data_IF_758850734334
#
_entry.id   IF_758850734334
#
_cell.length_a   1.000
_cell.length_b   1.000
_cell.length_c   1.000
_cell.angle_alpha   90.00
_cell.angle_beta   90.00
_cell.angle_gamma   90.00
#
_symmetry.space_group_name_H-M   'P 1'
#
loop_
_entity.id
_entity.type
_entity.pdbx_description
1 polymer ?
#
# COMPACT_ATOMS: atom_id res chain seq x y z
N UNK A 1 7.04 7.36 -6.40
CA UNK A 1 6.39 8.06 -5.31
C UNK A 1 7.17 7.34 -3.79
N UNK A 2 7.95 8.57 -3.31
CA UNK A 2 8.50 7.98 -2.17
C UNK A 2 7.16 8.13 -1.18
N UNK A 3 7.06 7.43 -0.05
CA UNK A 3 6.11 7.24 0.91
C UNK A 3 6.77 7.02 2.46
N UNK A 4 6.49 7.81 3.39
CA UNK A 4 6.69 7.92 4.75
C UNK A 4 5.64 8.57 5.22
N UNK A 5 4.85 7.46 6.04
CA UNK A 5 3.48 7.84 6.30
C UNK A 5 2.72 6.85 7.34
N UNK A 6 2.22 7.26 8.74
CA UNK A 6 1.30 6.76 9.37
C UNK A 6 -0.12 6.01 8.47
N UNK A 7 -0.49 6.30 7.31
CA UNK A 7 -1.68 6.19 6.63
C UNK A 7 -2.86 7.18 6.42
N UNK A 8 -3.94 6.67 6.48
CA UNK A 8 -4.85 7.90 6.69
C UNK A 8 -6.44 7.18 6.29
N UNK A 9 -7.07 8.24 5.33
CA UNK A 9 -8.86 8.09 4.84
C UNK A 9 -8.00 6.56 3.79
N UNK A 10 -9.74 5.83 3.49
CA UNK A 10 -9.54 4.47 2.57
C UNK A 10 -10.06 5.23 1.15
N UNK A 11 -10.90 6.28 1.28
CA UNK A 11 -11.56 6.89 -0.23
C UNK A 11 -9.52 7.70 -0.91
N UNK A 12 -9.52 8.32 0.18
CA UNK A 12 -8.22 9.40 -0.50
C UNK A 12 -7.00 8.50 -1.05
N UNK A 13 -6.88 7.02 -0.17
CA UNK A 13 -6.00 6.02 -0.98
C UNK A 13 -6.62 5.48 -2.07
N UNK A 14 -7.63 5.48 -2.06
CA UNK A 14 -8.56 4.88 -3.50
C UNK A 14 -8.31 5.71 -4.85
N UNK A 15 -8.48 7.06 -4.39
CA UNK A 15 -8.05 7.96 -5.45
C UNK A 15 -6.94 8.07 -6.11
N UNK A 16 -5.48 7.92 -5.21
CA UNK A 16 -4.31 7.31 -5.56
C UNK A 16 -4.06 6.46 -5.99
N UNK A 17 -4.68 5.29 -6.03
CA UNK A 17 -4.56 4.31 -6.77
C UNK A 17 -4.99 4.52 -7.88
N UNK A 18 -6.26 4.96 -8.21
CA UNK A 18 -6.53 4.87 -9.30
C UNK A 18 -5.74 6.21 -10.22
N UNK A 19 -4.90 6.91 -9.71
CA UNK A 19 -3.97 7.54 -10.61
C UNK A 19 -3.15 7.09 -10.67
N UNK A 20 -2.48 6.07 -9.93
CA UNK A 20 -1.46 5.18 -10.47
C UNK A 20 -1.53 4.60 -11.23
N UNK A 21 -2.84 3.38 -11.55
CA UNK A 21 -3.32 2.69 -12.36
C UNK A 21 -3.43 3.64 -13.81
N UNK A 22 -3.80 4.74 -13.88
CA UNK A 22 -3.86 5.79 -15.26
C UNK A 22 -2.71 5.86 -15.81
N UNK A 23 -1.43 5.49 -14.86
CA UNK A 23 -0.40 6.18 -15.40
C UNK A 23 0.26 5.53 -17.08
N UNK A 24 0.42 6.20 -17.72
CA UNK A 24 0.96 5.77 -18.74
C UNK A 24 2.45 5.42 -18.68
N UNK A 25 3.35 5.48 -17.85
CA UNK A 25 4.26 4.83 -17.39
C UNK A 25 4.71 3.87 -15.96
N UNK A 26 5.68 2.91 -15.63
CA UNK A 26 5.55 2.67 -14.79
C UNK A 26 5.89 2.72 -13.57
N UNK A 27 5.42 3.20 -12.26
CA UNK A 27 5.20 3.50 -11.04
C UNK A 27 5.86 3.13 -9.82
N UNK A 28 7.26 3.31 -9.68
CA UNK A 28 7.89 3.19 -8.77
C UNK A 28 7.32 3.18 -7.09
N UNK A 29 7.39 2.91 -6.34
CA UNK A 29 7.15 3.02 -4.96
C UNK A 29 8.27 2.79 -3.83
N UNK A 30 8.90 3.30 -2.56
CA UNK A 30 9.71 3.49 -2.49
C UNK A 30 9.35 3.90 -0.64
N UNK A 31 9.62 3.22 0.41
CA UNK A 31 9.27 3.41 1.52
C UNK A 31 11.28 3.50 2.43
N UNK A 32 11.28 4.80 2.69
CA UNK A 32 12.14 5.01 3.04
C UNK A 32 12.57 4.97 4.87
N UNK A 33 11.40 5.28 5.44
CA UNK A 33 11.03 4.69 7.26
C UNK A 33 9.96 4.11 7.07
N UNK A 34 8.64 4.89 6.91
CA UNK A 34 7.17 3.82 7.45
C UNK A 34 6.55 3.96 6.27
N UNK A 35 6.08 2.92 6.46
CA UNK A 35 4.51 3.01 5.10
C UNK A 35 3.50 2.20 6.47
N UNK A 36 2.51 2.61 6.86
CA UNK A 36 1.62 2.28 7.78
C UNK A 36 -0.14 2.41 7.14
N UNK A 37 -0.47 1.17 7.61
CA UNK A 37 -2.10 1.54 7.25
C UNK A 37 -2.29 1.82 5.65
N UNK A 38 -3.21 2.54 5.36
CA UNK A 38 -3.24 3.14 3.66
C UNK A 38 -1.67 3.16 3.55
N UNK A 39 -0.93 3.79 3.82
CA UNK A 39 0.61 3.55 3.38
C UNK A 39 0.96 2.71 2.47
N UNK A 40 0.76 1.50 3.45
CA UNK A 40 1.17 0.27 3.10
C UNK A 40 0.30 -0.53 2.23
N UNK A 41 -0.18 -0.17 1.52
CA UNK A 41 -1.26 -0.97 0.96
C UNK A 41 -0.96 0.49 -0.55
N UNK A 42 -0.83 1.36 -0.38
CA UNK A 42 -0.44 1.85 -1.28
C UNK A 42 1.13 1.87 -2.06
N UNK A 43 2.40 1.13 -1.03
CA UNK A 43 3.27 0.98 -0.76
C UNK A 43 3.41 -0.63 -1.86
N UNK A 44 2.41 -0.80 -2.09
CA UNK A 44 2.39 -2.76 -3.05
C UNK A 44 1.65 -2.12 -4.13
N UNK A 45 1.35 -1.01 -4.60
CA UNK A 45 0.63 -0.29 -5.78
C UNK A 45 2.14 -0.09 -7.11
N UNK A 46 3.02 -0.23 -6.22
CA UNK A 46 4.49 -0.01 -7.35
C UNK A 46 4.53 -1.42 -8.29
N UNK A 47 4.80 -0.95 -9.69
CA UNK A 47 4.93 -2.38 -10.31
C UNK A 47 5.76 -3.22 -9.69
N UNK A 48 5.16 -4.13 -10.21
CA UNK A 48 6.05 -5.48 -10.10
C UNK A 48 7.86 -5.68 -10.16
N UNK A 49 8.63 -5.51 -9.22
CA UNK A 49 9.98 -5.45 -9.50
C UNK A 49 10.47 -4.21 -9.24
N UNK A 50 9.52 -3.01 -9.01
CA UNK A 50 9.91 -1.87 -8.61
C UNK A 50 9.16 -1.21 -7.33
N UNK A 51 8.93 -2.04 -6.82
CA UNK A 51 8.53 -1.92 -5.09
C UNK A 51 10.16 -1.65 -4.29
N UNK A 52 11.06 -0.74 -3.73
CA UNK A 52 12.26 -0.32 -2.74
C UNK A 52 11.75 -0.15 -1.57
N UNK A 53 12.23 -1.11 -0.43
CA UNK A 53 12.17 -0.67 0.89
C UNK A 53 13.55 -0.72 1.72
N UNK A 54 13.88 0.63 1.96
CA UNK A 54 15.48 0.73 2.87
C UNK A 54 15.12 -0.08 4.64
N UNK A 55 16.61 -0.69 4.65
CA UNK A 55 16.75 -1.80 5.37
C UNK A 55 16.04 -1.46 6.97
N UNK A 56 16.10 -0.25 7.08
CA UNK A 56 15.66 -0.07 8.75
C UNK A 56 14.23 0.76 8.57
N UNK A 57 13.82 0.52 7.49
CA UNK A 57 12.41 0.88 7.13
C UNK A 57 11.14 -0.38 7.93
N UNK A 58 10.08 0.41 7.70
CA UNK A 58 8.85 -0.53 8.89
C UNK A 58 7.77 -0.27 8.24
N UNK A 59 7.08 -1.46 7.47
CA UNK A 59 5.64 -1.51 7.25
C UNK A 59 4.47 -2.02 8.42
N UNK A 60 3.45 -1.61 8.15
CA UNK A 60 2.26 -1.65 9.02
C UNK A 60 0.87 -1.93 8.74
N UNK A 61 0.54 -3.13 8.63
CA UNK A 61 -0.94 -3.60 8.28
C UNK A 61 -1.42 -3.87 9.33
N UNK A 62 -2.64 -3.59 9.70
CA UNK A 62 -4.07 -4.08 9.85
C UNK A 62 -5.21 -3.43 9.56
N UNK A 63 -6.27 -4.11 10.52
CA UNK A 63 -7.89 -3.82 9.95
C UNK A 63 -8.45 -2.48 9.73
N UNK A 64 -9.17 -2.14 8.81
CA UNK A 64 -9.39 -0.94 8.32
C UNK A 64 -10.23 -0.42 10.02
N UNK A 65 -9.96 0.68 10.41
CA UNK A 65 -10.19 1.12 11.52
C UNK A 65 -11.25 2.23 11.32
N UNK A 66 -12.40 2.38 12.11
CA UNK A 66 -13.69 3.31 12.11
C UNK A 66 -14.26 3.27 13.40
N UNK A 67 -14.34 4.22 13.49
CA UNK A 67 -15.18 5.31 14.72
C UNK A 67 -16.42 6.05 14.34
N UNK A 68 -17.85 6.11 14.97
CA UNK A 68 -18.39 6.86 14.85
C UNK A 68 -19.53 7.05 16.28
N UNK A 69 -20.38 7.76 15.85
CA UNK A 69 -21.28 8.22 17.23
C UNK A 69 -22.66 8.75 16.01
N UNK A 70 -23.97 8.23 16.67
CA UNK A 70 -24.78 8.39 15.39
C UNK A 70 -25.80 7.69 16.16
N UNK A 71 -26.64 7.71 15.31
CA UNK A 71 -28.11 6.38 15.27
C UNK A 71 -27.16 5.09 14.75
N UNK A 72 -28.34 4.37 15.96
CA UNK A 72 -28.22 2.92 15.78
C UNK A 72 -28.12 2.24 13.93
N UNK A 73 -29.24 3.09 12.80
CA UNK A 73 -28.64 2.32 11.80
C UNK A 73 -27.75 2.93 10.83
N UNK A 74 -27.05 4.18 11.50
CA UNK A 74 -25.47 4.88 10.92
C UNK A 74 -24.66 4.43 11.13
N UNK A 75 -24.82 3.68 12.68
CA UNK A 75 -23.38 2.86 13.02
C UNK A 75 -23.28 1.63 12.51
N UNK A 76 -24.20 1.14 12.13
CA UNK A 76 -24.63 -0.28 11.34
C UNK A 76 -24.12 -0.10 9.87
N UNK A 77 -24.27 1.18 9.18
CA UNK A 77 -23.93 1.38 7.62
C UNK A 77 -22.67 1.57 7.88
N UNK A 78 -22.20 2.25 8.58
CA UNK A 78 -20.51 2.70 8.98
C UNK A 78 -19.87 1.75 8.73
N UNK A 79 -20.09 0.86 9.86
CA UNK A 79 -19.97 -0.75 10.19
C UNK A 79 -19.59 -1.22 9.79
N UNK A 80 -21.14 -1.46 8.30
CA UNK A 80 -21.11 -2.34 6.92
C UNK A 80 -19.92 -1.83 5.97
N UNK A 81 -19.96 -0.68 6.03
CA UNK A 81 -19.06 -0.11 5.14
C UNK A 81 -17.08 0.03 5.40
N UNK A 82 -17.31 0.35 6.30
CA UNK A 82 -15.77 -0.32 6.83
C UNK A 82 -15.36 -1.22 6.56
N UNK A 83 -16.17 -2.68 6.55
CA UNK A 83 -15.81 -4.22 6.63
C UNK A 83 -15.71 -3.87 4.86
N UNK A 84 -16.68 -3.60 4.09
CA UNK A 84 -16.53 -3.39 2.56
C UNK A 84 -15.42 -3.07 2.34
N UNK A 85 -14.69 -2.15 2.40
CA UNK A 85 -13.61 -1.17 2.22
C UNK A 85 -12.35 -2.27 2.79
N UNK A 86 -12.50 -2.84 4.42
CA UNK A 86 -11.09 -4.14 4.63
C UNK A 86 -10.79 -4.98 3.58
N UNK A 87 -12.05 -5.61 3.04
CA UNK A 87 -12.17 -6.97 2.34
C UNK A 87 -11.40 -6.41 0.53
N UNK A 88 -11.66 -5.24 0.15
CA UNK A 88 -11.28 -4.57 -0.88
C UNK A 88 -9.64 -4.52 -0.77
N UNK A 89 -9.23 -3.54 -0.19
CA UNK A 89 -8.04 -3.13 0.38
C UNK A 89 -6.92 -4.50 0.37
N UNK A 90 -6.93 -5.50 1.86
CA UNK A 90 -7.06 -6.62 1.59
C UNK A 90 -6.37 -7.77 0.76
N UNK A 91 -7.52 -7.64 -0.43
CA UNK A 91 -7.77 -8.39 -1.76
C UNK A 91 -6.79 -7.94 -2.66
N UNK A 92 -6.75 -6.20 -2.95
CA UNK A 92 -5.58 -5.63 -3.86
C UNK A 92 -4.77 -5.93 -3.05
N UNK A 93 -4.34 -5.45 -2.01
CA UNK A 93 -2.99 -5.95 -1.65
C UNK A 93 -2.38 -7.46 -1.78
N UNK A 94 -3.44 -8.34 -1.63
CA UNK A 94 -2.90 -9.63 -2.04
C UNK A 94 -3.00 -9.88 -3.47
N UNK A 95 -3.33 -9.34 -4.20
CA UNK A 95 -3.08 -9.14 -5.60
C UNK A 95 -1.78 -8.85 -5.88
N UNK A 96 -1.84 -7.30 -5.93
CA UNK A 96 -0.20 -6.87 -6.08
C UNK A 96 0.94 -7.71 -5.91
N UNK A 97 0.90 -8.12 -4.14
CA UNK A 97 2.08 -9.38 -4.10
C UNK A 97 1.98 -11.05 -4.50
N UNK A 98 0.96 -11.17 -5.49
CA UNK A 98 0.73 -12.49 -6.43
C UNK A 98 0.30 -13.37 -5.17
N UNK A 99 -0.68 -12.93 -4.43
CA UNK A 99 -0.92 -13.83 -3.30
C UNK A 99 -2.49 -14.20 -3.66
N UNK A 100 -3.18 -15.26 -2.90
CA UNK A 100 -4.63 -15.40 -2.89
C UNK A 100 -5.06 -14.37 -2.00
N UNK A 101 -6.38 -13.81 -2.46
CA UNK A 101 -7.18 -12.94 -2.12
C UNK A 101 -7.22 -12.45 -0.47
N UNK A 102 -7.22 -13.60 0.00
CA UNK A 102 -7.26 -13.54 1.77
C UNK A 102 -6.42 -13.58 2.24
N UNK A 103 -5.33 -13.82 1.55
CA UNK A 103 -3.51 -14.42 2.29
C UNK A 103 -3.17 -12.70 3.55
N UNK A 104 -3.04 -12.16 3.47
CA UNK A 104 -3.06 -10.46 4.36
C UNK A 104 -4.01 -11.09 5.51
N UNK A 105 -5.02 -11.13 4.94
CA UNK A 105 -6.42 -11.09 6.28
C UNK A 105 -6.66 -12.35 7.39
N UNK A 106 -5.98 -13.12 6.61
CA UNK A 106 -6.11 -14.82 7.22
C UNK A 106 -4.71 -14.58 8.30
N UNK A 107 -3.57 -13.52 8.04
CA UNK A 107 -2.36 -13.16 9.04
C UNK A 107 -3.16 -12.10 10.31
N UNK A 108 -3.40 -11.55 9.77
CA UNK A 108 -4.15 -10.26 10.75
C UNK A 108 -4.82 -10.88 11.69
N UNK A 109 -6.11 -11.56 11.42
CA UNK A 109 -6.91 -12.37 12.05
C UNK A 109 -6.00 -13.12 13.30
N UNK A 110 -4.80 -13.96 12.38
CA UNK A 110 -4.38 -14.96 13.35
C UNK A 110 -3.37 -14.30 14.80
N UNK A 111 -3.12 -12.83 14.10
CA UNK A 111 -2.29 -12.16 15.13
C UNK A 111 -3.38 -11.61 15.75
N UNK A 112 -4.45 -11.95 15.77
CA UNK A 112 -5.43 -11.44 16.81
C UNK A 112 -6.14 -10.10 17.02
N UNK A 113 -6.31 -9.64 15.67
CA UNK A 113 -6.54 -7.91 14.64
C UNK A 113 -6.09 -7.09 15.42
N UNK A 114 -4.52 -7.29 15.95
CA UNK A 114 -3.39 -6.61 16.24
C UNK A 114 -2.75 -5.96 15.33
N UNK A 115 -1.79 -5.03 15.52
CA UNK A 115 -1.02 -4.39 14.41
C UNK A 115 -0.09 -4.93 13.63
N UNK A 116 0.16 -5.67 12.80
CA UNK A 116 1.26 -6.62 12.17
C UNK A 116 2.73 -5.51 11.62
N UNK A 117 3.63 -5.39 12.53
CA UNK A 117 4.63 -5.02 12.21
C UNK A 117 5.77 -5.43 11.62
N UNK A 118 6.02 -5.37 10.35
CA UNK A 118 7.06 -5.74 9.56
C UNK A 118 8.26 -5.42 9.48
N UNK A 119 9.99 -5.60 9.37
CA UNK A 119 11.11 -5.28 8.43
C UNK A 119 11.34 -5.11 6.81
N UNK A 120 12.25 -4.73 6.84
CA UNK A 120 12.08 -5.17 5.14
C UNK A 120 12.25 -6.64 4.71
N UNK A 121 13.04 -7.72 5.49
CA UNK A 121 13.02 -9.01 5.45
C UNK A 121 11.67 -9.58 5.25
N UNK A 122 10.67 -9.09 6.08
CA UNK A 122 9.71 -9.89 6.02
C UNK A 122 8.88 -9.43 5.29
N UNK A 123 8.84 -7.60 4.81
CA UNK A 123 8.34 -7.28 3.85
C UNK A 123 8.39 -7.95 2.67
N UNK A 124 9.69 -8.58 1.97
CA UNK A 124 10.25 -8.89 0.83
C UNK A 124 9.68 -10.51 1.02
N UNK A 125 9.82 -11.45 2.24
CA UNK A 125 8.99 -12.29 2.42
C UNK A 125 7.67 -12.43 1.61
N UNK A 126 6.69 -11.61 2.15
CA UNK A 126 6.26 -11.52 1.54
C UNK A 126 5.63 -11.08 0.33
N UNK A 127 6.27 -10.90 -0.43
CA UNK A 127 6.69 -10.25 -1.82
C UNK A 127 5.72 -8.74 -1.44
N UNK A 128 5.96 -8.24 -0.81
CA UNK A 128 5.03 -6.52 -0.23
C UNK A 128 6.38 -5.62 -0.89
N UNK A 129 7.54 -5.91 -0.81
CA UNK A 129 8.63 -5.55 -1.52
C UNK A 129 9.74 -5.94 -1.88
N UNK A 130 10.26 -5.64 -3.26
CA UNK A 130 10.72 -6.28 -4.46
C UNK A 130 12.14 -6.24 -3.88
N UNK A 131 12.69 -5.01 -3.39
CA UNK A 131 14.01 -4.69 -3.11
C UNK A 131 14.26 -4.10 -1.92
N UNK A 132 15.41 -4.66 -0.60
CA UNK A 132 15.94 -3.65 0.12
C UNK A 132 16.87 -2.99 -0.27
N UNK A 133 16.53 -1.74 -0.50
CA UNK A 133 17.70 -0.70 -1.01
C UNK A 133 16.94 0.82 -1.51
N UNK A 134 17.58 1.70 -1.24
CA UNK A 134 16.97 2.81 -1.91
C UNK A 134 17.67 2.80 -3.12
N UNK A 135 16.81 2.83 -4.05
CA UNK A 135 17.06 3.01 -5.64
C UNK A 135 18.05 4.67 -5.72
N UNK A 136 19.23 4.62 -6.64
CA UNK A 136 19.35 5.52 -7.09
C UNK A 136 18.80 5.92 -8.46
N UNK A 137 18.02 7.09 -9.19
CA UNK A 137 17.87 7.36 -10.32
C UNK A 137 19.00 8.07 -10.93
N UNK A 138 19.08 8.08 -12.88
CA UNK A 138 19.76 8.34 -13.06
C UNK A 138 18.90 9.56 -14.41
N UNK A 139 18.38 10.47 -14.55
CA UNK A 139 17.48 10.88 -15.86
C UNK A 139 18.54 11.13 -16.70
N UNK A 140 18.12 10.61 -17.65
CA UNK A 140 19.13 11.47 -19.70
C UNK A 140 17.58 12.08 -20.08
N UNK A 141 18.24 13.29 -20.87
CA UNK A 141 17.28 14.21 -21.32
C UNK A 141 18.09 13.97 -22.94
N UNK A 142 17.43 13.83 -23.79
CA UNK A 142 17.35 13.66 -25.08
C UNK A 142 16.87 14.66 -25.95
N UNK A 143 17.49 15.78 -26.34
CA UNK A 143 17.00 16.90 -27.01
C UNK A 143 17.27 16.88 -28.55
N UNK A 144 15.96 17.19 -29.13
CA UNK A 144 16.23 16.52 -30.82
C UNK A 144 15.56 17.73 -30.91
N UNK A 145 16.41 18.70 -32.31
CA UNK A 145 15.86 20.10 -32.38
C UNK A 145 15.78 19.48 -34.15
N UNK A 146 14.60 20.40 -34.49
CA UNK A 146 13.95 19.98 -35.88
C UNK A 146 14.18 21.60 -36.49
N UNK A 147 14.63 22.10 -37.42
CA UNK A 147 15.08 23.29 -38.13
C UNK A 147 13.70 23.06 -39.46
N UNK A 148 12.87 23.77 -39.63
CA UNK A 148 12.08 23.99 -40.43
C UNK A 148 12.79 25.02 -42.11
#
# INVERSE_FOLDING_TARGET
IVIDSYGGQVYALMSMISDIKCADLPVATIVEGKAMSCGAILFTFGEDGHRYMAPDATVMIHDVSSGGFGKVEELKADAAEADRLDQKIFKMMAQNCGKKADYFKKIVHKKGHADWFLDAEECKKHNICNHIRVPSFTVSIDVNMELD
#
